data_IF_927025977450
#
_entry.id   IF_927025977450
#
_cell.length_a   1.000
_cell.length_b   1.000
_cell.length_c   1.000
_cell.angle_alpha   90.00
_cell.angle_beta   90.00
_cell.angle_gamma   90.00
#
_symmetry.space_group_name_H-M   'P 1'
#
loop_
_entity.id
_entity.type
_entity.pdbx_description
1 polymer ?
#
# COMPACT_ATOMS: atom_id res chain seq x y z
N UNK A 1 5.08 -14.58 10.35
CA UNK A 1 5.46 -13.15 9.43
C UNK A 1 4.32 -12.70 8.98
N UNK A 2 4.24 -11.36 8.45
CA UNK A 2 2.95 -10.36 7.78
C UNK A 2 3.38 -10.39 6.52
N UNK A 3 2.25 -9.88 5.95
CA UNK A 3 2.29 -9.35 4.85
C UNK A 3 1.93 -7.79 4.89
N UNK A 4 2.82 -6.89 4.27
CA UNK A 4 2.66 -5.23 5.17
C UNK A 4 1.93 -4.77 3.41
N UNK A 5 0.61 -4.34 2.97
CA UNK A 5 0.70 -3.67 2.24
C UNK A 5 1.18 -2.22 2.51
N UNK A 6 1.29 -1.37 1.23
CA UNK A 6 1.86 -0.30 1.31
C UNK A 6 1.43 0.42 0.00
N UNK A 7 0.43 1.31 0.21
CA UNK A 7 -0.58 2.06 -1.10
C UNK A 7 -0.47 3.47 -0.31
N UNK A 8 -0.69 4.55 -1.48
CA UNK A 8 -1.15 5.85 -1.27
C UNK A 8 -1.27 7.01 -2.88
N UNK A 9 -2.05 8.07 -2.65
CA UNK A 9 -2.44 8.70 -3.42
C UNK A 9 -0.72 9.53 -4.45
N UNK A 10 -1.16 9.72 -5.45
CA UNK A 10 0.06 9.98 -6.21
C UNK A 10 0.37 11.53 -6.23
N UNK A 11 -0.58 12.18 -5.13
CA UNK A 11 -0.66 13.14 -4.84
C UNK A 11 0.44 13.52 -3.59
N UNK A 12 0.58 12.58 -3.03
CA UNK A 12 1.53 12.78 -1.83
C UNK A 12 3.03 11.82 -2.61
N UNK A 13 3.68 12.42 -2.82
CA UNK A 13 5.13 11.41 -3.64
C UNK A 13 6.51 12.31 -3.28
N UNK A 14 6.75 13.11 -2.00
CA UNK A 14 7.16 13.90 -2.00
C UNK A 14 8.70 13.09 -0.92
N UNK A 15 9.47 13.68 -0.42
CA UNK A 15 10.49 13.03 0.38
C UNK A 15 9.84 12.92 1.82
N UNK A 16 9.13 13.75 2.44
CA UNK A 16 8.30 14.27 3.69
C UNK A 16 7.40 13.33 3.63
N UNK A 17 6.58 12.95 2.56
CA UNK A 17 5.68 11.84 2.67
C UNK A 17 6.01 10.01 2.75
N UNK A 18 7.38 10.25 1.61
CA UNK A 18 7.82 8.97 1.84
C UNK A 18 8.83 9.03 3.90
N UNK A 19 9.18 10.25 4.30
CA UNK A 19 9.44 9.66 5.58
C UNK A 19 8.60 9.30 6.66
N UNK A 20 7.04 9.64 6.78
CA UNK A 20 6.17 9.52 6.94
C UNK A 20 5.67 8.30 6.68
N UNK A 21 5.55 7.70 5.69
CA UNK A 21 5.34 6.34 5.68
C UNK A 21 6.37 5.99 6.27
N UNK A 22 7.45 5.65 6.44
CA UNK A 22 8.70 4.94 6.35
C UNK A 22 8.59 4.68 8.29
N UNK A 23 8.20 6.02 8.96
CA UNK A 23 8.06 5.92 9.86
C UNK A 23 6.96 4.97 10.56
N UNK A 24 6.28 4.84 9.82
CA UNK A 24 4.93 3.96 10.28
C UNK A 24 5.26 2.45 9.96
N UNK A 25 5.99 2.20 8.81
CA UNK A 25 6.48 1.11 8.48
C UNK A 25 7.42 0.42 9.73
N UNK A 26 8.63 1.23 10.60
CA UNK A 26 8.82 0.68 10.98
C UNK A 26 8.53 0.52 12.46
N UNK A 27 7.30 1.02 12.95
CA UNK A 27 6.69 0.78 14.05
C UNK A 27 6.11 -0.64 13.88
N UNK A 28 5.49 -0.96 12.62
CA UNK A 28 4.56 -2.30 12.64
C UNK A 28 5.70 -3.83 11.86
N UNK A 29 6.53 -3.13 11.36
CA UNK A 29 7.72 -3.75 10.57
C UNK A 29 8.13 -5.12 11.94
N UNK A 30 8.22 -6.29 11.41
CA UNK A 30 8.86 -7.33 12.08
C UNK A 30 9.76 -8.19 11.21
N UNK A 31 11.26 -8.71 11.55
CA UNK A 31 11.82 -9.45 10.66
C UNK A 31 11.26 -10.58 9.94
N UNK A 32 11.27 -10.60 9.23
CA UNK A 32 10.74 -11.66 8.35
C UNK A 32 9.33 -11.55 7.32
N UNK A 33 8.57 -9.94 7.65
CA UNK A 33 7.81 -9.87 7.21
C UNK A 33 7.73 -9.58 5.85
N UNK A 34 6.81 -9.22 4.73
CA UNK A 34 6.87 -9.17 3.21
C UNK A 34 6.26 -7.63 3.13
N UNK A 35 6.41 -6.87 1.85
CA UNK A 35 5.97 -5.70 1.03
C UNK A 35 4.54 -6.17 0.48
N UNK A 36 3.75 -5.76 0.29
CA UNK A 36 2.62 -6.05 -0.76
C UNK A 36 2.66 -4.39 -1.51
N UNK A 37 2.32 -4.44 -2.42
CA UNK A 37 2.08 -2.94 -2.95
C UNK A 37 1.62 -3.52 -4.66
N UNK A 38 1.68 -2.09 -5.41
CA UNK A 38 0.70 -2.17 -6.62
C UNK A 38 1.42 -1.37 -8.18
N UNK A 39 2.88 -1.06 -7.62
CA UNK A 39 3.51 -0.80 -8.75
C UNK A 39 3.24 0.43 -8.91
N UNK A 40 2.61 1.27 -9.30
CA UNK A 40 2.26 2.90 -9.65
C UNK A 40 3.71 3.99 -9.39
N UNK A 41 4.18 4.63 -10.84
CA UNK A 41 5.27 4.46 -9.83
C UNK A 41 5.57 6.03 -9.24
N UNK A 42 4.38 6.44 -8.90
CA UNK A 42 4.41 7.71 -7.97
C UNK A 42 3.42 7.79 -6.33
N UNK A 43 3.76 7.87 -5.87
CA UNK A 43 3.17 8.12 -4.10
C UNK A 43 2.99 6.41 -3.26
N UNK A 44 2.68 5.92 -2.65
CA UNK A 44 2.51 4.64 -1.28
C UNK A 44 3.24 3.50 -2.26
N UNK A 45 2.93 3.29 -3.52
CA UNK A 45 3.31 2.20 -4.29
C UNK A 45 4.94 2.32 -4.44
N UNK A 46 5.57 3.41 -4.97
CA UNK A 46 6.74 3.52 -4.99
C UNK A 46 7.52 3.76 -4.13
N UNK A 47 7.10 4.56 -2.80
CA UNK A 47 7.52 4.43 -1.47
C UNK A 47 7.70 2.77 -0.94
N UNK A 48 6.96 1.42 -1.59
CA UNK A 48 6.91 0.44 -1.29
C UNK A 48 7.92 0.11 -1.58
N UNK A 49 8.47 0.25 -2.92
CA UNK A 49 9.32 -0.58 -3.53
C UNK A 49 11.12 0.52 -3.33
N UNK A 50 10.88 1.48 -2.86
CA UNK A 50 12.06 1.74 -1.96
C UNK A 50 12.54 1.35 -1.14
N UNK A 51 11.42 1.32 0.23
CA UNK A 51 11.38 0.83 1.46
C UNK A 51 12.07 -0.87 1.29
N UNK A 52 11.89 -1.67 0.44
CA UNK A 52 11.68 -3.28 0.12
C UNK A 52 13.38 -2.99 -0.49
N UNK A 53 14.12 -2.16 -1.48
CA UNK A 53 15.22 -2.28 -2.14
C UNK A 53 16.16 -1.95 -0.60
N UNK A 54 15.95 -1.01 -0.07
CA UNK A 54 16.39 0.59 1.05
C UNK A 54 16.87 -0.83 2.24
N UNK A 55 15.69 -1.64 2.43
CA UNK A 55 16.16 -2.64 3.60
C UNK A 55 16.13 -4.13 2.98
N UNK A 56 16.40 -4.51 1.57
CA UNK A 56 16.29 -6.22 1.58
C UNK A 56 15.48 -6.58 1.94
N UNK A 57 13.77 -6.06 1.86
CA UNK A 57 12.25 -6.97 2.02
C UNK A 57 11.93 -7.37 0.80
N UNK A 58 11.39 -8.33 0.91
CA UNK A 58 10.70 -9.23 -0.16
C UNK A 58 9.70 -8.42 -0.81
N UNK A 59 9.33 -8.10 -1.77
CA UNK A 59 7.82 -7.11 -2.46
C UNK A 59 7.39 -8.04 -3.52
N UNK A 60 5.85 -8.20 -3.24
CA UNK A 60 5.02 -8.59 -4.54
C UNK A 60 4.49 -7.34 -4.69
N UNK A 61 4.52 -7.24 -5.84
CA UNK A 61 3.76 -6.15 -6.58
C UNK A 61 2.71 -7.10 -7.76
N UNK A 62 1.40 -6.06 -7.54
CA UNK A 62 0.19 -6.32 -8.26
C UNK A 62 0.37 -5.54 -9.19
N UNK A 63 0.52 -5.89 -10.52
CA UNK A 63 0.75 -4.70 -11.51
C UNK A 63 -0.93 -4.68 -12.32
N UNK A 64 -1.77 -3.54 -12.32
CA UNK A 64 -2.83 -3.69 -13.07
C UNK A 64 -2.64 -4.22 -14.61
N UNK A 65 -4.03 -5.04 -14.79
CA UNK A 65 -3.87 -5.84 -16.32
C UNK A 65 -4.74 -5.12 -17.09
N UNK A 66 -3.98 -3.83 -17.83
CA UNK A 66 -4.81 -2.47 -18.65
C UNK A 66 -5.87 -3.55 -19.46
N UNK A 67 -5.27 -4.42 -20.14
CA UNK A 67 -6.29 -5.38 -20.87
C UNK A 67 -7.98 -5.71 -21.09
N UNK A 68 -8.02 -5.32 -19.18
CA UNK A 68 -9.01 -5.57 -18.67
C UNK A 68 -10.14 -3.84 -18.92
N UNK A 69 -9.21 -3.28 -19.37
CA UNK A 69 -10.06 -1.86 -19.33
C UNK A 69 -10.07 -1.01 -18.02
N UNK A 70 -10.86 0.07 -17.69
CA UNK A 70 -10.93 1.07 -16.95
C UNK A 70 -10.41 0.83 -16.01
N UNK A 71 -11.14 -0.94 -14.96
CA UNK A 71 -11.79 -1.03 -13.89
C UNK A 71 -10.28 -1.68 -13.60
N UNK A 72 -9.38 -1.53 -14.07
CA UNK A 72 -7.90 -2.79 -14.24
C UNK A 72 -7.41 -2.52 -12.73
N UNK A 73 -7.20 -1.09 -12.43
CA UNK A 73 -7.06 -0.66 -11.52
C UNK A 73 -7.50 -1.12 -9.83
N UNK A 74 -8.60 -0.95 -10.13
CA UNK A 74 -9.92 -1.45 -8.94
C UNK A 74 -9.35 -2.62 -8.87
N UNK A 75 -9.19 -3.54 -9.99
CA UNK A 75 -9.16 -4.85 -9.84
C UNK A 75 -8.31 -5.53 -9.13
N UNK A 76 -7.13 -4.89 -9.78
CA UNK A 76 -5.59 -4.84 -8.54
C UNK A 76 -6.00 -4.72 -6.90
N UNK A 77 -6.75 -3.31 -6.78
CA UNK A 77 -6.67 -3.13 -5.43
C UNK A 77 -7.21 -4.40 -4.50
N UNK A 78 -8.05 -4.86 -5.03
CA UNK A 78 -8.74 -6.25 -4.15
C UNK A 78 -7.86 -7.30 -4.34
N UNK A 79 -6.80 -7.72 -4.64
CA UNK A 79 -5.22 -8.56 -4.56
C UNK A 79 -4.52 -8.22 -3.35
N UNK A 80 -4.03 -6.43 -3.71
CA UNK A 80 -3.45 -5.92 -2.60
C UNK A 80 -4.06 -6.04 -1.30
N UNK A 81 -5.82 -6.00 -1.35
CA UNK A 81 -6.33 -5.97 -0.24
C UNK A 81 -6.90 -7.25 0.59
N UNK A 82 -6.87 -8.44 -0.26
CA UNK A 82 -6.55 -9.73 -0.27
C UNK A 82 -5.64 -10.37 0.62
N UNK A 83 -4.37 -9.87 -0.02
CA UNK A 83 -3.19 -10.28 0.56
C UNK A 83 -2.01 -9.78 1.75
N UNK A 84 -2.63 -8.12 1.98
CA UNK A 84 -2.23 -7.69 3.15
C UNK A 84 -2.57 -8.23 4.30
N UNK A 85 -2.08 -8.70 5.34
CA UNK A 85 -2.13 -8.27 7.16
C UNK A 85 -2.51 -7.27 7.52
N UNK A 86 -1.55 -6.56 7.45
CA UNK A 86 -1.37 -4.67 7.92
C UNK A 86 -1.34 -4.08 6.44
N UNK A 87 -1.91 -2.61 6.93
CA UNK A 87 -2.19 -1.71 5.27
C UNK A 87 -1.41 -0.55 5.83
N UNK A 88 -0.88 -0.03 4.98
CA UNK A 88 -0.23 1.34 5.28
C UNK A 88 -0.88 2.14 4.42
N UNK A 89 -1.85 3.58 4.27
CA UNK A 89 -1.92 4.00 3.36
C UNK A 89 -1.95 5.46 3.77
N UNK A 90 -1.33 5.96 2.16
CA UNK A 90 -0.48 7.51 2.23
C UNK A 90 -1.81 7.66 2.05
N UNK A 91 -2.61 8.88 2.39
CA UNK A 91 -3.70 9.11 1.85
C UNK A 91 -3.74 10.36 1.04
N UNK A 92 -4.59 10.73 0.44
CA UNK A 92 -4.78 12.27 -0.10
C UNK A 92 -5.64 12.95 0.76
N UNK A 93 -5.28 14.31 0.82
CA UNK A 93 -5.92 15.52 1.80
C UNK A 93 -7.40 15.17 1.69
N UNK A 94 -7.83 14.96 0.41
CA UNK A 94 -9.49 15.37 0.39
C UNK A 94 -9.79 14.05 0.25
N UNK A 95 -9.30 12.41 0.75
CA UNK A 95 -9.34 11.23 1.20
C UNK A 95 -9.93 10.61 -0.47
N UNK A 96 -9.69 11.14 -1.67
CA UNK A 96 -10.40 10.95 -2.62
C UNK A 96 -9.32 9.76 -3.38
N UNK A 97 -9.61 8.76 -4.44
CA UNK A 97 -8.88 8.07 -5.24
C UNK A 97 -8.60 6.46 -5.32
N UNK A 98 -8.19 5.65 -5.96
CA UNK A 98 -8.20 4.40 -6.08
C UNK A 98 -7.13 3.87 -4.64
N UNK A 99 -6.41 4.92 -3.40
CA UNK A 99 -6.23 4.21 -2.11
C UNK A 99 -7.24 4.06 -1.31
N UNK A 100 -8.57 4.52 -1.25
CA UNK A 100 -9.84 4.57 -0.78
C UNK A 100 -10.35 3.65 -0.80
N UNK A 101 -10.43 3.03 -2.47
CA UNK A 101 -10.89 1.64 -2.63
C UNK A 101 -9.94 0.39 -2.06
N UNK A 102 -8.70 0.56 -2.08
CA UNK A 102 -8.03 -0.19 -1.13
C UNK A 102 -8.32 -0.50 -0.10
N UNK A 103 -8.00 0.82 0.63
CA UNK A 103 -8.61 0.58 2.00
C UNK A 103 -10.27 -0.13 2.51
N UNK A 104 -10.95 0.54 1.96
CA UNK A 104 -12.06 -0.25 1.62
C UNK A 104 -12.41 -1.72 1.90
N UNK A 105 -12.07 -1.66 0.89
CA UNK A 105 -11.50 -3.34 0.37
C UNK A 105 -11.05 -4.36 1.91
N UNK A 106 -9.87 -3.69 2.09
CA UNK A 106 -9.02 -4.41 3.09
C UNK A 106 -10.05 -4.37 4.59
N UNK A 107 -10.98 -3.15 5.02
CA UNK A 107 -11.89 -3.34 5.87
C UNK A 107 -12.83 -3.70 6.16
N UNK A 108 -13.12 -4.15 4.66
CA UNK A 108 -14.33 -5.38 4.65
C UNK A 108 -13.86 -6.66 4.78
N UNK A 109 -12.21 -7.34 4.89
CA UNK A 109 -12.17 -8.28 4.87
C UNK A 109 -11.65 -8.92 6.21
N UNK A 110 -10.88 -8.02 6.78
CA UNK A 110 -10.01 -7.50 7.95
C UNK A 110 -10.80 -7.73 8.99
N UNK A 111 -11.77 -6.17 8.96
CA UNK A 111 -12.43 -6.22 10.05
C UNK A 111 -12.20 -5.53 10.91
N UNK A 112 -11.11 -4.95 11.21
CA UNK A 112 -10.23 -4.62 12.30
C UNK A 112 -9.38 -3.27 12.12
N UNK A 113 -10.08 -1.72 12.57
CA UNK A 113 -8.87 -1.00 12.24
C UNK A 113 -7.79 -0.58 13.06
N UNK A 114 -7.59 -1.48 13.60
CA UNK A 114 -5.92 -1.31 14.15
C UNK A 114 -5.07 -1.62 13.46
N UNK A 115 -5.71 -2.85 12.25
CA UNK A 115 -4.64 -2.77 10.70
C UNK A 115 -4.48 -2.34 9.71
N UNK A 116 -5.60 -1.16 10.18
CA UNK A 116 -5.43 -0.10 8.67
C UNK A 116 -4.65 0.94 9.11
N UNK A 117 -3.39 2.13 8.60
CA UNK A 117 -2.93 2.59 9.11
C UNK A 117 -2.52 3.75 8.30
N UNK A 118 -3.29 4.91 8.18
CA UNK A 118 -3.69 6.42 7.52
C UNK A 118 -2.54 7.01 8.06
N UNK A 119 -1.55 7.62 7.10
CA UNK A 119 -0.44 8.06 7.17
C UNK A 119 -0.31 9.69 6.59
#
# INVERSE_FOLDING_TARGET
MKKIGIVGSRSRDSEKDFKICEVKFREIYEEGDEIVSGGCPRGGDRFAERLAKKRGIPIKIYFPDWSLGKNAGFIRNTFIAQDADELISVVAEDRTGGTEDTISKFLSRVNDESKSHLV
#
